data_IF_792647795054
#
_entry.id   IF_792647795054
#
_cell.length_a   1.000
_cell.length_b   1.000
_cell.length_c   1.000
_cell.angle_alpha   90.00
_cell.angle_beta   90.00
_cell.angle_gamma   90.00
#
_symmetry.space_group_name_H-M   'P 1'
#
loop_
_entity.id
_entity.type
_entity.pdbx_description
1 polymer ?
#
# COMPACT_ATOMS: atom_id res chain seq x y z
N UNK A 1 -1.16 18.86 4.57
CA UNK A 1 -2.46 18.49 5.04
C UNK A 1 -1.75 18.55 6.55
N UNK A 2 -2.66 18.31 7.66
CA UNK A 2 -2.37 17.96 8.75
C UNK A 2 -2.35 16.51 8.80
N UNK A 3 -0.99 15.85 9.98
CA UNK A 3 -0.61 14.40 10.14
C UNK A 3 -1.39 13.92 10.23
N UNK A 4 -2.87 14.43 11.13
CA UNK A 4 -3.80 13.49 12.15
C UNK A 4 -5.05 13.71 10.25
N UNK A 5 -4.72 14.05 9.37
CA UNK A 5 -5.74 14.44 8.49
C UNK A 5 -5.06 13.16 7.42
N UNK A 6 -3.67 12.82 7.15
CA UNK A 6 -3.85 11.84 6.52
C UNK A 6 -3.38 10.91 7.01
N UNK A 7 -3.47 10.43 8.54
CA UNK A 7 -3.66 8.97 8.92
C UNK A 7 -5.30 8.73 8.57
N UNK A 8 -5.73 9.51 8.89
CA UNK A 8 -7.14 9.77 8.95
C UNK A 8 -7.70 8.88 7.64
N UNK A 9 -7.20 9.52 6.49
CA UNK A 9 -7.31 9.29 4.88
C UNK A 9 -6.76 7.37 4.93
N UNK A 10 -5.86 7.80 5.11
CA UNK A 10 -5.24 6.50 4.85
C UNK A 10 -5.96 5.31 5.66
N UNK A 11 -6.84 5.44 6.73
CA UNK A 11 -7.22 4.33 7.40
C UNK A 11 -8.33 4.60 6.44
N UNK A 12 -9.38 5.30 6.20
CA UNK A 12 -10.40 5.09 5.47
C UNK A 12 -10.30 3.84 3.87
N UNK A 13 -8.63 4.42 3.48
CA UNK A 13 -8.27 3.86 2.63
C UNK A 13 -8.19 2.15 2.92
N UNK A 14 -7.46 1.60 3.74
CA UNK A 14 -7.56 0.75 4.34
C UNK A 14 -8.89 0.28 4.23
N UNK A 15 -10.31 0.85 5.03
CA UNK A 15 -10.68 -0.44 5.26
C UNK A 15 -11.80 -0.67 3.71
N UNK A 16 -11.77 0.30 2.88
CA UNK A 16 -12.03 0.15 1.81
C UNK A 16 -11.87 -1.05 1.09
N UNK A 17 -10.12 -1.12 0.86
CA UNK A 17 -9.78 -1.91 0.57
C UNK A 17 -9.78 -3.42 1.72
N UNK A 18 -9.78 -3.54 2.74
CA UNK A 18 -10.12 -5.03 3.50
C UNK A 18 -11.80 -5.57 3.32
N UNK A 19 -12.40 -4.28 2.93
CA UNK A 19 -13.97 -4.25 2.54
C UNK A 19 -14.23 -5.34 1.18
N UNK A 20 -12.88 -4.58 0.54
CA UNK A 20 -12.76 -5.21 -1.36
C UNK A 20 -12.69 -6.90 -1.16
N UNK A 21 -11.18 -6.85 -0.23
CA UNK A 21 -10.74 -8.23 0.16
C UNK A 21 -11.76 -9.46 0.61
N UNK A 22 -12.88 -9.06 1.85
CA UNK A 22 -13.77 -9.88 2.25
C UNK A 22 -15.04 -10.58 0.88
N UNK A 23 -15.20 -9.69 0.16
CA UNK A 23 -16.13 -9.91 -0.67
C UNK A 23 -15.92 -10.68 -1.83
N UNK A 24 -14.19 -10.23 -1.99
CA UNK A 24 -13.90 -11.02 -3.55
C UNK A 24 -12.67 -12.32 -3.09
N UNK A 25 -13.06 -13.22 -2.70
CA UNK A 25 -11.36 -13.93 -2.15
C UNK A 25 -10.64 -14.62 -3.03
N UNK A 26 -11.27 -14.72 -4.63
CA UNK A 26 -9.56 -14.67 -5.37
C UNK A 26 -9.92 -14.54 -6.83
N UNK A 27 -9.97 -12.93 -7.05
CA UNK A 27 -10.51 -12.22 -8.30
C UNK A 27 -9.16 -11.55 -8.88
N UNK A 28 -9.01 -10.93 -10.48
CA UNK A 28 -8.06 -10.34 -11.06
C UNK A 28 -7.27 -9.05 -10.28
N UNK A 29 -8.38 -8.83 -8.94
CA UNK A 29 -7.90 -7.88 -8.27
C UNK A 29 -7.04 -7.84 -7.13
N UNK A 30 -7.28 -9.16 -6.81
CA UNK A 30 -7.48 -9.38 -5.36
C UNK A 30 -5.85 -9.59 -4.64
N UNK A 31 -5.00 -10.35 -5.52
CA UNK A 31 -3.38 -9.94 -4.63
C UNK A 31 -2.86 -8.60 -4.54
N UNK A 32 -3.39 -7.66 -5.57
CA UNK A 32 -3.50 -6.09 -6.10
C UNK A 32 -3.40 -6.11 -4.32
N UNK A 33 -4.90 -5.82 -4.55
CA UNK A 33 -5.35 -5.49 -2.85
C UNK A 33 -4.76 -5.90 -1.86
N UNK A 34 -4.41 -6.89 -2.09
CA UNK A 34 -4.05 -7.37 -0.52
C UNK A 34 -2.04 -6.87 -0.15
N UNK A 35 -1.77 -6.61 -1.04
CA UNK A 35 -0.47 -5.78 -1.34
C UNK A 35 -0.64 -4.09 -0.93
N UNK A 36 -1.80 -3.30 -1.05
CA UNK A 36 -2.27 -2.42 -0.86
C UNK A 36 -2.73 -2.33 0.49
N UNK A 37 -3.30 -3.35 1.38
CA UNK A 37 -3.63 -3.46 2.19
C UNK A 37 -2.69 -3.74 3.22
N UNK A 38 -1.56 -4.48 2.81
CA UNK A 38 0.11 -4.27 4.10
C UNK A 38 0.32 -2.96 4.14
N UNK A 39 0.80 -2.25 3.13
CA UNK A 39 1.05 -0.62 3.22
C UNK A 39 0.23 0.23 4.28
N UNK A 40 -1.51 0.21 3.85
CA UNK A 40 -2.04 0.93 4.75
C UNK A 40 -2.21 0.58 6.60
N UNK A 41 -1.89 -1.06 6.62
CA UNK A 41 -1.68 -1.31 7.63
C UNK A 41 -0.69 -1.16 8.18
N UNK A 42 0.49 -1.12 7.69
CA UNK A 42 1.86 -0.72 8.31
C UNK A 42 2.08 0.96 8.80
N UNK A 43 1.51 1.50 7.75
CA UNK A 43 1.55 3.19 7.99
C UNK A 43 -0.03 3.34 9.22
N UNK A 44 -0.54 2.41 9.68
CA UNK A 44 -1.37 2.57 10.79
C UNK A 44 -1.26 2.57 11.67
N UNK A 45 -0.38 1.20 11.54
CA UNK A 45 0.64 0.33 13.17
C UNK A 45 1.96 1.63 13.23
N UNK A 46 2.51 2.17 12.39
CA UNK A 46 3.75 3.05 12.83
C UNK A 46 3.12 4.23 11.88
N UNK A 47 2.56 5.11 12.13
CA UNK A 47 2.35 6.70 11.79
C UNK A 47 3.50 7.45 11.73
N UNK A 48 4.16 7.17 12.71
CA UNK A 48 5.53 8.14 12.90
C UNK A 48 6.69 7.79 11.28
N UNK A 49 6.21 6.64 11.15
CA UNK A 49 6.72 6.48 9.75
C UNK A 49 6.27 6.65 8.51
N UNK A 50 5.49 7.70 8.68
CA UNK A 50 4.80 8.09 7.70
C UNK A 50 5.22 9.60 6.75
N UNK A 51 6.43 9.47 6.79
CA UNK A 51 7.13 10.67 6.48
C UNK A 51 7.68 10.74 5.09
N UNK A 52 7.63 11.62 4.22
CA UNK A 52 8.09 11.51 3.00
C UNK A 52 9.44 11.00 2.60
N UNK A 53 10.77 11.33 3.14
CA UNK A 53 11.90 10.91 3.13
C UNK A 53 11.91 9.10 3.43
N UNK A 54 11.41 8.42 3.83
CA UNK A 54 11.16 7.37 4.05
C UNK A 54 10.26 6.40 3.45
N UNK A 55 8.89 7.19 3.19
CA UNK A 55 8.09 6.75 2.46
C UNK A 55 8.76 6.90 1.05
N UNK A 56 9.49 7.74 0.46
CA UNK A 56 10.22 7.86 -0.78
C UNK A 56 11.18 6.35 -1.30
N UNK A 57 12.29 6.19 -0.22
CA UNK A 57 13.17 5.33 0.04
C UNK A 57 12.27 3.97 0.11
N UNK A 58 11.33 3.66 0.95
CA UNK A 58 10.58 2.55 0.57
C UNK A 58 9.52 1.92 -0.78
N UNK A 59 9.74 3.54 -1.34
CA UNK A 59 9.12 3.23 -2.96
C UNK A 59 9.93 2.66 -3.55
N UNK A 60 11.32 3.17 -4.14
CA UNK A 60 12.39 2.79 -4.82
C UNK A 60 12.89 1.05 -4.37
N UNK A 61 12.63 0.83 -2.97
CA UNK A 61 12.96 -0.52 -3.14
C UNK A 61 11.78 -1.23 -3.69
N UNK A 62 10.73 -0.68 -2.96
CA UNK A 62 9.41 -1.91 -3.78
C UNK A 62 9.51 -1.74 -5.28
N UNK A 63 10.19 -0.96 -5.85
CA UNK A 63 10.38 -1.10 -7.62
C UNK A 63 11.49 -1.97 -7.90
N UNK A 64 12.29 -1.81 -7.23
CA UNK A 64 13.33 -2.36 -7.40
C UNK A 64 13.30 -4.23 -6.89
N UNK A 65 12.51 -4.37 -5.88
CA UNK A 65 11.95 -5.76 -5.48
C UNK A 65 10.81 -5.81 -6.89
N UNK A 66 10.23 -5.09 -6.97
CA UNK A 66 8.74 -5.81 -8.58
C UNK A 66 9.64 -6.10 -9.69
N UNK A 67 10.86 -5.47 -10.18
CA UNK A 67 11.99 -5.94 -11.06
C UNK A 67 12.42 -7.28 -10.91
N UNK A 68 12.22 -7.82 -10.04
CA UNK A 68 13.46 -8.91 -10.01
C UNK A 68 11.99 -10.08 -9.71
N UNK A 69 10.70 -9.99 -9.36
CA UNK A 69 9.38 -10.63 -9.04
C UNK A 69 9.75 -11.87 -10.83
N UNK A 70 8.91 -12.98 -10.97
CA UNK A 70 8.86 -13.21 -11.79
C UNK A 70 7.78 -14.25 -11.82
N UNK A 71 6.85 -14.66 -10.82
CA UNK A 71 5.51 -14.99 -10.54
C UNK A 71 4.74 -14.11 -10.00
N UNK A 72 3.40 -14.46 -11.27
CA UNK A 72 2.77 -13.77 -11.49
C UNK A 72 1.88 -12.79 -9.96
N UNK A 73 1.48 -13.88 -9.06
CA UNK A 73 0.51 -13.72 -8.29
C UNK A 73 1.38 -12.46 -7.12
N UNK A 74 3.33 -12.92 -7.09
CA UNK A 74 3.72 -12.04 -6.26
C UNK A 74 3.96 -10.58 -7.07
N UNK A 75 4.32 -10.32 -8.27
CA UNK A 75 4.19 -9.23 -9.25
C UNK A 75 3.06 -8.33 -8.54
N UNK A 76 1.56 -9.12 -8.99
CA UNK A 76 0.40 -8.29 -8.75
C UNK A 76 0.46 -7.76 -7.40
N UNK A 77 0.78 -8.22 -6.02
CA UNK A 77 0.92 -8.39 -4.67
C UNK A 77 1.78 -6.85 -4.81
N UNK A 78 2.78 -7.12 -5.25
CA UNK A 78 4.16 -6.31 -5.23
C UNK A 78 3.58 -4.59 -5.78
N UNK A 79 2.94 -5.06 -7.45
CA UNK A 79 2.37 -3.35 -7.68
C UNK A 79 1.11 -2.56 -7.09
N UNK A 80 0.27 -4.03 -6.01
CA UNK A 80 -0.59 -3.08 -5.02
C UNK A 80 0.39 -2.30 -4.19
N UNK A 81 1.20 -3.28 -4.01
CA UNK A 81 2.36 -2.36 -2.53
C UNK A 81 2.86 -1.18 -3.05
N UNK A 82 3.48 -0.47 -4.43
CA UNK A 82 3.87 0.05 -4.72
C UNK A 82 2.43 1.47 -4.95
N UNK A 83 1.74 0.78 -5.67
CA UNK A 83 0.28 2.17 -5.97
C UNK A 83 -0.10 2.47 -4.58
N UNK A 84 -0.08 1.67 -3.33
CA UNK A 84 -0.37 2.34 -2.00
C UNK A 84 0.80 3.15 -1.56
N UNK A 85 1.87 2.89 -1.62
CA UNK A 85 3.17 4.16 -1.40
C UNK A 85 2.97 5.31 -1.88
N UNK A 86 2.75 5.31 -3.18
CA UNK A 86 2.80 6.48 -4.92
C UNK A 86 1.72 7.44 -3.99
N UNK A 87 0.44 6.15 -3.39
CA UNK A 87 -0.99 6.78 -3.19
C UNK A 87 -0.61 7.92 -1.62
N UNK A 88 0.23 7.44 -0.76
CA UNK A 88 0.66 7.63 1.01
C UNK A 88 1.46 9.01 0.59
N UNK A 89 2.32 8.81 -0.15
CA UNK A 89 3.43 10.34 -1.24
C UNK A 89 2.43 11.53 -1.42
N UNK A 90 1.28 11.10 -2.51
CA UNK A 90 1.01 11.64 -2.76
C UNK A 90 -0.30 12.58 -1.79
N UNK A 91 -0.32 12.49 -0.33
CA UNK A 91 -0.67 12.72 0.50
C UNK A 91 -0.02 13.65 1.56
N UNK A 92 1.18 13.50 1.52
CA UNK A 92 2.69 14.07 2.42
C UNK A 92 2.75 15.36 1.49
#
# INVERSE_FOLDING_TARGET
MSDSKIIETIKGKYIDVSDFLKREPIGSNYHRAQGQAEVYRAALERPSGVVKELVETMLEENIITLSELSKKIEIEKQQGRVEAIEYVINLL
#
